data_IF_082492753654
#
_entry.id   IF_082492753654
#
_cell.length_a   1.000
_cell.length_b   1.000
_cell.length_c   1.000
_cell.angle_alpha   90.00
_cell.angle_beta   90.00
_cell.angle_gamma   90.00
#
_symmetry.space_group_name_H-M   'P 1'
#
loop_
_entity.id
_entity.type
_entity.pdbx_description
1 polymer ?
#
# COMPACT_ATOMS: atom_id res chain seq x y z
N UNK A 1 11.21 -9.90 -4.21
CA UNK A 1 11.23 -9.00 -2.75
C UNK A 1 12.58 -9.16 -2.17
N UNK A 2 13.10 -7.60 -2.50
CA UNK A 2 14.65 -7.19 -2.31
C UNK A 2 14.71 -6.91 -0.63
N UNK A 3 13.84 -6.22 -0.35
CA UNK A 3 13.66 -5.72 1.62
C UNK A 3 12.54 -5.66 2.20
N UNK A 4 12.53 -5.88 3.61
CA UNK A 4 11.57 -5.49 4.18
C UNK A 4 12.32 -4.77 5.27
N UNK A 5 11.40 -3.80 5.33
CA UNK A 5 11.70 -2.55 6.73
C UNK A 5 10.31 -2.63 7.42
N UNK A 6 10.38 -2.77 8.98
CA UNK A 6 9.27 -2.61 9.81
C UNK A 6 9.08 -0.88 9.90
N UNK A 7 8.12 -0.35 10.49
CA UNK A 7 7.51 0.96 10.97
C UNK A 7 6.92 1.00 12.46
N UNK A 8 7.13 1.45 13.28
CA UNK A 8 6.13 1.42 14.43
C UNK A 8 4.96 1.84 14.67
N UNK A 9 4.73 3.86 13.87
CA UNK A 9 3.86 4.41 13.67
C UNK A 9 2.72 4.19 12.39
N UNK A 10 1.39 4.49 13.24
CA UNK A 10 0.12 4.16 12.69
C UNK A 10 0.60 3.82 11.17
N UNK A 11 1.00 5.35 10.67
CA UNK A 11 1.29 4.92 9.00
C UNK A 11 2.46 4.61 8.69
N UNK A 12 2.95 4.20 7.43
CA UNK A 12 4.14 4.50 6.95
C UNK A 12 4.85 5.51 6.24
N UNK A 13 3.97 6.88 6.66
CA UNK A 13 4.08 8.09 5.74
C UNK A 13 5.74 8.42 6.14
N UNK A 14 6.08 8.51 7.23
CA UNK A 14 7.15 9.02 7.58
C UNK A 14 8.45 8.05 6.84
N UNK A 15 8.02 6.79 6.78
CA UNK A 15 9.38 6.05 6.16
C UNK A 15 9.01 6.26 5.03
N UNK A 16 8.16 6.27 4.10
CA UNK A 16 8.02 6.58 2.54
C UNK A 16 9.05 8.02 2.18
N UNK A 17 8.71 9.15 3.13
CA UNK A 17 9.32 10.42 2.63
C UNK A 17 10.83 9.61 3.22
N UNK A 18 11.58 8.86 3.76
CA UNK A 18 13.00 9.02 4.11
C UNK A 18 13.30 7.81 2.91
N UNK A 19 12.35 6.73 2.46
CA UNK A 19 13.21 6.28 1.66
C UNK A 19 13.12 7.02 0.41
N UNK A 20 11.94 7.65 0.34
CA UNK A 20 12.02 8.33 -0.71
C UNK A 20 12.05 7.50 -2.53
N UNK A 21 10.87 6.69 -2.53
CA UNK A 21 10.51 5.71 -3.81
C UNK A 21 9.89 6.51 -4.82
N UNK A 22 10.83 6.04 -6.29
CA UNK A 22 9.66 6.82 -7.32
C UNK A 22 8.14 6.27 -7.90
N UNK A 23 7.98 5.17 -6.87
CA UNK A 23 6.54 4.19 -7.23
C UNK A 23 6.53 3.76 -5.55
N UNK A 24 5.10 4.38 -5.66
CA UNK A 24 4.12 3.27 -4.16
C UNK A 24 3.02 2.99 -4.75
N UNK A 25 3.08 1.63 -4.62
CA UNK A 25 1.49 0.56 -4.78
C UNK A 25 1.08 0.05 -3.80
N UNK A 26 -0.24 0.12 -3.97
CA UNK A 26 -1.32 0.19 -2.97
C UNK A 26 -2.41 -0.89 -3.92
N UNK A 27 -2.61 -1.90 -3.00
CA UNK A 27 -4.23 -2.80 -3.83
C UNK A 27 -5.45 -2.48 -2.87
N UNK A 28 -6.17 -2.77 -3.95
CA UNK A 28 -7.55 -1.75 -3.53
C UNK A 28 -8.30 -1.14 -4.61
N UNK A 29 -9.32 -0.12 -3.91
CA UNK A 29 -9.95 0.60 -4.70
C UNK A 29 -9.68 2.12 -4.37
N UNK A 30 -8.60 2.74 -3.48
CA UNK A 30 -8.44 4.09 -3.10
C UNK A 30 -7.98 4.95 -3.91
N UNK A 31 -8.25 6.09 -4.22
CA UNK A 31 -8.00 7.05 -4.44
C UNK A 31 -6.18 7.63 -3.80
N UNK A 32 -5.71 7.86 -4.72
CA UNK A 32 -4.08 8.17 -4.43
C UNK A 32 -3.49 9.40 -3.16
N UNK A 33 -5.11 9.85 -3.19
CA UNK A 33 -4.90 11.05 -1.97
C UNK A 33 -5.03 10.14 -0.58
N UNK A 34 -5.42 9.39 -0.42
CA UNK A 34 -6.05 8.45 0.59
C UNK A 34 -5.05 7.79 1.19
N UNK A 35 -3.92 7.88 0.30
CA UNK A 35 -2.93 6.28 0.46
C UNK A 35 -0.94 7.55 1.40
N UNK A 36 -1.16 6.55 2.88
CA UNK A 36 0.22 7.31 3.17
C UNK A 36 1.37 7.96 2.24
N UNK A 37 2.04 8.88 2.39
CA UNK A 37 2.98 9.07 1.93
C UNK A 37 2.73 9.20 0.51
N UNK A 38 1.52 9.41 -0.46
CA UNK A 38 1.21 9.48 -1.26
C UNK A 38 1.94 11.07 -1.89
N UNK A 39 2.00 12.29 -1.27
CA UNK A 39 2.30 13.53 -1.26
C UNK A 39 3.86 13.45 -1.41
N UNK A 40 4.36 12.67 -0.46
CA UNK A 40 6.02 12.88 -0.55
C UNK A 40 6.40 12.24 -1.88
N UNK A 41 6.01 11.17 -2.34
CA UNK A 41 6.22 10.64 -3.77
C UNK A 41 5.84 11.24 -4.58
N UNK A 42 4.66 12.12 -4.70
CA UNK A 42 4.55 13.17 -5.90
C UNK A 42 5.39 14.28 -6.18
N UNK A 43 5.51 15.06 -4.94
CA UNK A 43 6.80 15.86 -4.94
C UNK A 43 7.92 15.82 -5.47
N UNK A 44 8.20 13.82 -5.20
CA UNK A 44 9.55 13.72 -5.55
C UNK A 44 9.52 13.65 -7.07
N UNK A 45 8.36 13.78 -7.69
CA UNK A 45 8.35 13.07 -9.37
C UNK A 45 7.57 11.74 -9.43
N UNK A 46 7.18 11.16 -8.26
CA UNK A 46 6.72 9.71 -8.60
C UNK A 46 5.70 9.55 -8.84
N UNK A 47 5.10 8.37 -8.75
CA UNK A 47 3.90 8.13 -9.04
C UNK A 47 3.21 6.73 -8.14
N UNK A 48 1.75 7.03 -8.36
CA UNK A 48 0.82 6.13 -7.28
C UNK A 48 0.36 5.62 -8.28
N UNK A 49 0.34 4.20 -7.66
CA UNK A 49 -0.02 2.77 -8.59
C UNK A 49 -0.94 2.23 -7.66
N UNK A 50 -2.06 1.92 -8.01
CA UNK A 50 -3.49 1.66 -7.54
C UNK A 50 -3.97 0.61 -8.24
N UNK A 51 -3.86 -0.71 -7.67
CA UNK A 51 -3.95 -2.00 -8.27
C UNK A 51 -5.16 -2.71 -7.75
N UNK A 52 -6.19 -3.21 -8.74
CA UNK A 52 -6.95 -4.00 -8.39
C UNK A 52 -6.36 -5.13 -7.78
N UNK A 53 -8.24 -5.59 -6.88
CA UNK A 53 -7.67 -6.58 -6.19
C UNK A 53 -8.28 -7.81 -7.33
N UNK A 54 -7.80 -9.14 -6.93
CA UNK A 54 -7.81 -10.30 -7.88
C UNK A 54 -9.75 -11.21 -7.21
N UNK A 55 -10.23 -11.40 -7.92
CA UNK A 55 -11.82 -11.83 -8.10
C UNK A 55 -11.39 -13.66 -7.30
N UNK A 56 -11.86 -13.70 -6.31
CA UNK A 56 -11.54 -15.01 -5.70
C UNK A 56 -11.00 -14.97 -4.38
N UNK A 57 -9.76 -13.98 -4.09
CA UNK A 57 -8.73 -13.92 -2.91
C UNK A 57 -8.89 -12.78 -1.95
N UNK A 58 -9.61 -12.79 -0.51
CA UNK A 58 -9.54 -12.49 0.31
C UNK A 58 -9.50 -12.98 1.44
N UNK A 59 -9.04 -12.57 2.72
CA UNK A 59 -9.18 -12.99 3.81
C UNK A 59 -10.53 -13.52 4.29
N UNK A 60 -11.58 -12.33 4.20
CA UNK A 60 -12.96 -12.95 4.13
C UNK A 60 -13.72 -14.39 4.06
N UNK A 61 -13.09 -14.58 2.46
CA UNK A 61 -13.55 -15.88 2.06
C UNK A 61 -12.77 -16.59 2.82
N UNK A 62 -11.62 -16.60 3.17
CA UNK A 62 -10.86 -17.52 3.55
C UNK A 62 -11.34 -17.44 5.02
N UNK A 63 -11.83 -16.86 5.55
CA UNK A 63 -12.43 -17.45 7.36
C UNK A 63 -13.79 -17.51 6.63
N UNK A 64 -14.77 -17.04 6.02
CA UNK A 64 -15.93 -18.10 5.78
C UNK A 64 -15.83 -19.30 5.22
N UNK A 65 -14.46 -19.87 4.86
CA UNK A 65 -14.00 -21.32 4.16
C UNK A 65 -13.65 -22.09 5.14
N UNK A 66 -13.49 -21.29 6.17
CA UNK A 66 -12.79 -22.24 7.27
C UNK A 66 -13.73 -22.47 8.52
N UNK A 67 -15.13 -21.73 8.64
CA UNK A 67 -16.03 -20.98 9.53
C UNK A 67 -16.86 -22.32 8.77
N UNK A 68 -16.86 -22.52 7.57
CA UNK A 68 -18.21 -24.13 7.49
C UNK A 68 -17.58 -25.28 7.54
#
# INVERSE_FOLDING_TARGET
MDWVVPFGEDTPAALIKEVGPLVLAKGGDYKPEEIAGADAVKHLGGRIAILRYHDGLSTSRLLDRISE
#
